data_IF_843540716288
#
_entry.id   IF_843540716288
#
_cell.length_a   1.000
_cell.length_b   1.000
_cell.length_c   1.000
_cell.angle_alpha   90.00
_cell.angle_beta   90.00
_cell.angle_gamma   90.00
#
_symmetry.space_group_name_H-M   'P 1'
#
loop_
_entity.id
_entity.type
_entity.pdbx_description
1 polymer ?
#
# COMPACT_ATOMS: atom_id res chain seq x y z
N UNK A 1 47.61 -3.18 -19.19
CA UNK A 1 46.89 -4.47 -19.43
C UNK A 1 46.80 -5.42 -18.01
N UNK A 2 45.74 -4.97 -17.43
CA UNK A 2 45.74 -5.76 -16.14
C UNK A 2 44.14 -5.99 -16.66
N UNK A 3 44.35 -7.83 -15.92
CA UNK A 3 43.33 -8.36 -16.47
C UNK A 3 42.38 -8.78 -15.09
N UNK A 4 41.20 -8.55 -16.05
CA UNK A 4 39.89 -8.61 -14.78
C UNK A 4 39.12 -9.88 -14.84
N UNK A 5 39.39 -10.30 -13.74
CA UNK A 5 39.23 -11.77 -12.95
C UNK A 5 37.46 -11.27 -12.58
N UNK A 6 36.61 -12.01 -12.94
CA UNK A 6 35.37 -12.02 -13.06
C UNK A 6 34.84 -13.32 -11.83
N UNK A 7 33.99 -12.54 -11.11
CA UNK A 7 34.02 -13.12 -9.55
C UNK A 7 32.57 -13.78 -9.89
N UNK A 8 31.21 -14.99 -10.23
CA UNK A 8 30.32 -15.18 -10.18
C UNK A 8 29.47 -15.33 -8.59
N UNK A 9 28.66 -14.81 -8.42
CA UNK A 9 27.89 -14.53 -7.59
C UNK A 9 26.91 -15.72 -7.33
N UNK A 10 26.96 -16.23 -6.26
CA UNK A 10 25.82 -17.46 -6.17
C UNK A 10 24.87 -16.60 -5.76
N UNK A 11 23.44 -16.77 -5.93
CA UNK A 11 22.41 -16.19 -5.29
C UNK A 11 22.04 -17.70 -4.03
N UNK A 12 21.31 -17.02 -3.21
CA UNK A 12 21.20 -17.94 -1.24
C UNK A 12 19.55 -17.97 -1.77
N UNK A 13 19.02 -19.73 -1.88
CA UNK A 13 17.45 -20.46 -2.34
C UNK A 13 17.12 -19.67 -0.96
N UNK A 14 16.29 -19.38 -0.90
CA UNK A 14 14.96 -19.05 -0.09
C UNK A 14 13.91 -19.87 0.13
N UNK A 15 13.89 -20.72 0.94
CA UNK A 15 13.08 -21.79 1.04
C UNK A 15 12.14 -20.99 1.75
N UNK A 16 10.34 -21.20 1.11
CA UNK A 16 9.08 -20.55 1.40
C UNK A 16 8.78 -21.34 2.90
N UNK A 17 8.18 -20.94 3.74
CA UNK A 17 7.44 -21.68 5.25
C UNK A 17 6.18 -22.55 4.54
N UNK A 18 6.58 -23.64 5.25
CA UNK A 18 5.01 -24.26 4.63
C UNK A 18 3.97 -23.98 5.64
N UNK A 19 3.08 -23.48 4.86
CA UNK A 19 1.52 -23.35 5.90
C UNK A 19 1.08 -24.72 6.51
N UNK A 20 0.81 -23.95 7.42
CA UNK A 20 0.59 -24.91 8.85
C UNK A 20 -1.09 -24.85 8.69
N UNK A 21 -1.27 -26.25 8.10
CA UNK A 21 -2.60 -26.77 7.77
C UNK A 21 -3.29 -26.81 9.08
N UNK A 22 -4.57 -25.72 9.55
CA UNK A 22 -5.56 -25.92 10.70
C UNK A 22 -6.28 -26.63 10.33
N UNK A 23 -6.39 -27.93 11.05
CA UNK A 23 -7.15 -29.47 10.89
C UNK A 23 -8.95 -28.55 11.35
N UNK A 24 -9.54 -28.91 9.88
CA UNK A 24 -10.62 -28.75 10.00
C UNK A 24 -11.34 -29.61 11.21
N UNK A 25 -11.95 -29.41 12.49
CA UNK A 25 -13.10 -30.24 13.23
C UNK A 25 -14.50 -30.46 12.20
N UNK A 26 -14.24 -31.91 11.58
CA UNK A 26 -15.11 -32.20 10.72
C UNK A 26 -16.63 -32.82 12.16
N UNK A 27 -17.62 -32.03 11.92
CA UNK A 27 -18.83 -32.30 12.56
C UNK A 27 -19.57 -32.81 11.99
N UNK A 28 -19.70 -34.12 12.47
CA UNK A 28 -20.64 -35.40 11.87
C UNK A 28 -22.06 -35.20 12.32
N UNK A 29 -22.86 -33.83 11.38
CA UNK A 29 -24.22 -33.57 11.53
C UNK A 29 -24.67 -34.98 11.28
N UNK A 30 -25.41 -35.59 12.18
CA UNK A 30 -26.30 -37.00 11.65
C UNK A 30 -27.64 -36.45 11.48
N UNK A 31 -27.97 -36.88 9.58
CA UNK A 31 -29.29 -36.31 9.36
C UNK A 31 -29.96 -37.85 9.31
N UNK A 32 -31.08 -37.77 9.71
CA UNK A 32 -31.77 -38.48 10.54
C UNK A 32 -32.84 -38.54 9.32
N UNK A 33 -32.81 -39.07 7.86
CA UNK A 33 -34.48 -39.19 7.20
C UNK A 33 -35.66 -39.01 7.37
N UNK A 34 -36.26 -38.07 8.01
CA UNK A 34 -37.05 -37.95 7.94
C UNK A 34 -37.84 -37.32 6.86
N UNK A 35 -38.96 -38.35 6.12
CA UNK A 35 -39.58 -37.98 4.30
C UNK A 35 -40.68 -37.29 4.63
N UNK A 36 -40.69 -36.21 4.34
CA UNK A 36 -41.96 -35.61 4.04
C UNK A 36 -42.07 -34.45 3.15
N UNK A 37 -43.28 -34.53 2.23
CA UNK A 37 -43.16 -33.45 1.32
C UNK A 37 -43.12 -31.73 0.99
N UNK A 38 -42.57 -30.87 1.08
CA UNK A 38 -43.09 -29.64 1.22
C UNK A 38 -42.14 -29.06 0.47
N UNK A 39 -42.65 -27.89 -0.81
CA UNK A 39 -42.40 -27.05 -1.39
C UNK A 39 -41.39 -25.93 -0.37
N UNK A 40 -39.78 -25.83 -0.96
CA UNK A 40 -39.50 -24.90 -0.80
C UNK A 40 -37.81 -24.42 -1.51
N UNK A 41 -37.81 -23.81 -2.47
CA UNK A 41 -36.50 -23.33 -3.09
C UNK A 41 -35.96 -22.33 -2.38
N UNK A 42 -34.39 -23.42 -1.62
CA UNK A 42 -33.45 -22.64 -1.16
C UNK A 42 -33.27 -21.94 -1.68
N UNK A 43 -33.19 -20.92 -2.77
CA UNK A 43 -32.33 -19.94 -3.08
C UNK A 43 -31.15 -19.74 -1.83
N UNK A 44 -29.93 -20.36 -3.06
CA UNK A 44 -28.69 -19.75 -1.96
C UNK A 44 -28.27 -18.56 -2.90
N UNK A 45 -28.36 -17.94 -2.35
CA UNK A 45 -27.76 -16.23 -2.86
C UNK A 45 -26.54 -16.45 -2.57
N UNK A 46 -25.35 -17.22 -3.34
CA UNK A 46 -23.84 -17.10 -3.71
C UNK A 46 -23.22 -15.27 -3.52
N UNK A 47 -23.72 -15.06 -2.50
CA UNK A 47 -22.95 -13.38 -2.37
C UNK A 47 -21.43 -13.36 -3.10
N UNK A 48 -21.45 -13.17 -4.15
CA UNK A 48 -19.79 -13.36 -4.87
C UNK A 48 -18.99 -12.06 -3.91
N UNK A 49 -18.33 -12.23 -3.04
CA UNK A 49 -17.36 -11.50 -2.78
C UNK A 49 -16.64 -10.54 -3.67
N UNK A 50 -16.84 -9.22 -4.39
CA UNK A 50 -15.93 -8.29 -5.08
C UNK A 50 -14.59 -8.03 -4.07
N UNK A 51 -13.69 -9.18 -4.19
CA UNK A 51 -12.80 -9.31 -4.56
C UNK A 51 -12.07 -7.89 -5.22
N UNK A 52 -12.01 -6.79 -5.04
CA UNK A 52 -11.49 -6.05 -5.95
C UNK A 52 -10.01 -5.43 -5.31
N UNK A 53 -9.46 -5.95 -6.24
CA UNK A 53 -7.98 -6.08 -6.00
C UNK A 53 -7.44 -4.65 -5.27
N UNK A 54 -7.07 -4.45 -4.14
CA UNK A 54 -6.38 -2.75 -3.57
C UNK A 54 -5.16 -2.80 -4.73
N UNK A 55 -5.42 -1.82 -5.19
CA UNK A 55 -4.40 -1.17 -6.40
C UNK A 55 -3.64 -0.17 -5.13
N UNK A 56 -1.90 -0.50 -5.68
CA UNK A 56 -1.38 -0.31 -5.05
C UNK A 56 -0.64 1.18 -5.73
N UNK A 57 -0.90 2.45 -5.48
CA UNK A 57 -0.11 3.38 -6.16
C UNK A 57 1.24 3.80 -5.53
N UNK A 58 2.08 3.91 -6.44
CA UNK A 58 3.55 4.21 -6.09
C UNK A 58 3.69 5.95 -6.40
N UNK A 59 4.69 5.89 -5.60
CA UNK A 59 5.07 7.87 -6.00
C UNK A 59 7.05 7.59 -5.28
N UNK A 60 7.55 8.32 -6.45
CA UNK A 60 8.52 8.16 -5.94
C UNK A 60 9.20 9.96 -5.46
N UNK A 61 9.99 9.77 -4.42
CA UNK A 61 10.66 10.59 -3.76
C UNK A 61 12.06 11.18 -4.37
N UNK A 62 11.94 12.17 -5.41
CA UNK A 62 12.49 12.85 -6.26
C UNK A 62 12.73 12.32 -7.43
N UNK A 63 12.74 12.59 -8.50
CA UNK A 63 12.56 12.01 -9.95
C UNK A 63 13.90 11.76 -10.69
N UNK A 64 13.89 11.27 -11.69
CA UNK A 64 15.60 10.51 -12.04
C UNK A 64 16.06 11.94 -12.52
N UNK A 65 17.51 12.19 -11.92
CA UNK A 65 18.40 12.99 -12.21
C UNK A 65 18.37 13.65 -10.73
N UNK A 66 17.74 13.30 -9.87
CA UNK A 66 17.76 14.41 -8.68
C UNK A 66 16.50 15.70 -7.96
N UNK A 67 15.60 15.35 -9.08
CA UNK A 67 14.55 16.77 -9.14
C UNK A 67 13.70 16.27 -8.45
N UNK A 68 14.01 17.79 -6.94
CA UNK A 68 13.67 17.37 -5.37
C UNK A 68 11.64 18.22 -5.76
N UNK A 69 10.93 16.46 -6.14
CA UNK A 69 9.65 16.34 -6.43
C UNK A 69 9.57 15.29 -6.27
N UNK A 70 7.71 15.19 -5.55
CA UNK A 70 7.53 14.16 -5.83
C UNK A 70 6.60 13.39 -6.99
N UNK A 71 6.91 12.10 -7.92
CA UNK A 71 6.58 11.20 -8.79
C UNK A 71 5.27 10.52 -8.97
N UNK A 72 4.36 10.43 -9.10
CA UNK A 72 3.51 11.71 -9.67
C UNK A 72 3.03 12.41 -8.29
N UNK A 73 3.40 14.12 -8.48
CA UNK A 73 3.13 14.87 -7.23
C UNK A 73 1.75 15.58 -7.29
N UNK A 74 0.75 15.18 -8.47
CA UNK A 74 -0.79 14.86 -7.78
C UNK A 74 -1.39 13.57 -8.78
N UNK A 75 -2.28 13.16 -7.79
CA UNK A 75 -3.11 11.88 -8.79
C UNK A 75 -4.30 11.21 -7.81
N UNK A 76 -5.27 10.79 -7.93
CA UNK A 76 -6.51 10.09 -7.63
C UNK A 76 -6.23 8.79 -7.14
N UNK A 77 -6.98 8.31 -6.28
CA UNK A 77 -6.70 6.70 -5.83
C UNK A 77 -8.06 6.61 -4.90
N UNK A 78 -8.78 5.73 -4.85
CA UNK A 78 -9.96 4.82 -4.12
C UNK A 78 -9.73 5.07 -2.75
N UNK A 79 -10.67 5.36 -1.65
CA UNK A 79 -10.93 5.38 -0.52
C UNK A 79 -10.03 3.71 0.09
N UNK A 80 -9.43 3.51 0.75
CA UNK A 80 -8.55 2.47 1.18
C UNK A 80 -7.60 1.47 0.58
N UNK A 81 -7.14 2.05 -1.23
CA UNK A 81 -5.93 1.69 -1.45
C UNK A 81 -5.13 2.26 -0.70
N UNK A 82 -3.51 1.34 -1.38
CA UNK A 82 -2.18 2.17 -0.51
C UNK A 82 -1.99 2.32 -1.52
N UNK A 83 -0.92 3.55 -0.65
CA UNK A 83 0.12 4.41 -1.46
C UNK A 83 1.32 4.03 -0.37
N UNK A 84 2.74 4.12 -1.68
CA UNK A 84 3.80 3.75 -1.48
C UNK A 84 4.77 4.86 -2.20
N UNK A 85 5.00 5.74 -1.23
CA UNK A 85 6.06 6.31 -0.92
C UNK A 85 7.46 5.68 -1.41
N UNK A 86 8.26 5.54 -2.20
CA UNK A 86 9.49 5.12 -2.42
C UNK A 86 10.66 6.11 -2.58
N UNK A 87 12.25 5.80 -1.95
CA UNK A 87 12.79 7.16 -1.74
C UNK A 87 13.48 7.23 -2.98
N UNK A 88 13.51 7.56 -3.96
CA UNK A 88 14.54 7.40 -5.49
C UNK A 88 15.81 8.37 -5.64
N UNK A 89 15.80 9.77 -5.05
CA UNK A 89 16.80 10.35 -5.33
C UNK A 89 17.05 11.71 -4.44
N UNK A 90 18.05 12.24 -4.43
CA UNK A 90 17.79 13.42 -3.91
C UNK A 90 17.67 13.28 -2.50
N UNK A 91 17.71 11.99 -1.57
CA UNK A 91 17.41 12.07 -0.07
C UNK A 91 18.59 12.96 0.90
N UNK A 92 18.43 13.51 1.62
CA UNK A 92 17.06 12.58 2.31
C UNK A 92 15.34 13.38 1.99
N UNK A 93 14.46 12.80 2.20
CA UNK A 93 13.36 12.81 2.39
C UNK A 93 12.58 12.43 3.02
N UNK A 94 10.89 12.97 3.63
CA UNK A 94 10.14 12.44 4.20
C UNK A 94 8.75 12.88 3.71
N UNK A 95 7.10 12.89 3.95
CA UNK A 95 6.20 13.24 3.50
C UNK A 95 5.63 13.21 4.74
N UNK A 96 5.33 14.82 5.29
CA UNK A 96 4.12 14.95 5.96
C UNK A 96 3.13 15.82 5.40
N UNK A 97 2.06 15.41 5.44
CA UNK A 97 0.40 15.85 5.73
C UNK A 97 0.48 17.20 6.29
N UNK A 98 -0.03 18.32 5.48
CA UNK A 98 -0.67 19.34 5.58
C UNK A 98 -1.82 19.46 6.81
N UNK A 99 -1.58 19.21 8.22
CA UNK A 99 -2.82 19.52 9.27
C UNK A 99 -4.20 20.43 8.31
N UNK A 100 -3.61 21.40 8.23
CA UNK A 100 -4.89 22.21 7.09
C UNK A 100 -5.54 21.95 5.69
N UNK A 101 -4.32 21.02 5.07
CA UNK A 101 -4.95 20.20 3.97
C UNK A 101 -5.75 19.28 4.10
N UNK A 102 -6.24 18.25 5.03
CA UNK A 102 -6.70 17.40 5.27
C UNK A 102 -7.55 17.06 5.19
N UNK A 103 -8.76 16.38 4.93
CA UNK A 103 -10.08 16.40 5.35
C UNK A 103 -10.41 16.24 6.88
N UNK A 104 -11.66 16.55 6.99
CA UNK A 104 -11.69 16.62 8.76
C UNK A 104 -11.89 15.38 9.08
N UNK A 105 -11.44 15.19 10.48
CA UNK A 105 -11.52 14.31 11.38
C UNK A 105 -10.32 13.27 10.94
N UNK A 106 -9.51 13.52 10.29
CA UNK A 106 -8.28 12.89 9.80
C UNK A 106 -7.17 13.56 10.66
N UNK A 107 -6.16 12.82 11.04
CA UNK A 107 -5.21 13.02 12.13
C UNK A 107 -3.61 13.05 11.37
N UNK A 108 -3.20 14.36 10.95
CA UNK A 108 -2.19 14.42 9.61
C UNK A 108 -0.88 13.74 10.44
N UNK A 109 -0.89 13.46 11.61
CA UNK A 109 0.63 12.94 12.29
C UNK A 109 0.70 11.58 11.95
N UNK A 110 -0.65 10.85 12.24
CA UNK A 110 -0.85 9.44 11.71
C UNK A 110 -0.33 8.97 10.55
N UNK A 111 -0.88 10.01 9.98
CA UNK A 111 -0.55 9.42 8.36
C UNK A 111 0.62 10.37 7.51
N UNK A 112 1.59 10.85 8.14
CA UNK A 112 2.86 11.55 8.05
C UNK A 112 4.25 10.37 8.50
N UNK A 113 4.86 10.88 7.58
CA UNK A 113 6.20 9.76 7.98
C UNK A 113 7.25 11.19 8.27
N UNK A 114 7.33 11.55 9.76
CA UNK A 114 8.27 12.40 9.79
C UNK A 114 9.51 12.21 9.86
N UNK A 115 10.13 11.57 10.33
CA UNK A 115 11.57 10.88 10.38
C UNK A 115 11.64 10.41 8.55
N UNK A 116 13.16 10.52 8.67
CA UNK A 116 13.77 11.37 6.98
C UNK A 116 14.04 9.60 6.38
N UNK A 117 13.48 9.49 5.42
CA UNK A 117 14.42 8.52 4.41
C UNK A 117 15.62 8.64 3.73
N UNK A 118 16.42 7.94 4.39
CA UNK A 118 18.06 8.51 3.95
C UNK A 118 18.67 7.39 2.48
N UNK A 119 18.11 6.73 2.43
CA UNK A 119 18.92 5.58 1.45
C UNK A 119 18.19 5.42 0.26
N UNK A 120 18.43 5.23 -1.19
CA UNK A 120 17.29 5.37 -1.97
C UNK A 120 16.83 3.53 -1.99
N UNK A 121 15.28 3.04 -2.17
CA UNK A 121 14.40 2.28 -1.66
C UNK A 121 14.11 1.99 -0.30
N UNK A 122 14.36 2.97 0.13
CA UNK A 122 13.60 2.86 1.37
C UNK A 122 11.79 3.62 0.80
N UNK A 123 11.42 2.57 1.86
CA UNK A 123 9.75 3.10 1.72
C UNK A 123 9.00 3.62 2.61
N UNK A 124 7.47 4.86 2.66
CA UNK A 124 7.16 4.41 3.55
C UNK A 124 5.26 4.47 2.79
N UNK A 125 4.45 3.77 3.35
CA UNK A 125 3.30 3.42 2.55
C UNK A 125 2.26 3.74 3.98
N UNK A 126 1.14 4.39 3.28
CA UNK A 126 0.21 4.91 3.80
C UNK A 126 -1.41 4.21 3.19
N UNK A 127 -2.35 4.26 3.97
CA UNK A 127 -4.07 4.13 3.28
C UNK A 127 -4.86 5.16 3.96
N UNK A 128 -5.27 5.92 2.76
CA UNK A 128 -6.16 6.79 3.34
C UNK A 128 -7.56 6.27 3.16
N UNK A 129 -8.80 6.49 4.30
CA UNK A 129 -9.93 6.17 3.77
C UNK A 129 -11.04 7.23 3.79
N UNK A 130 -10.68 8.26 4.50
CA UNK A 130 -11.83 9.70 4.47
C UNK A 130 -11.85 9.63 2.75
N UNK A 131 -12.83 10.24 2.58
CA UNK A 131 -12.52 10.68 0.67
C UNK A 131 -12.44 12.29 0.90
N UNK A 132 -11.63 12.66 0.22
CA UNK A 132 -11.44 13.82 -0.10
C UNK A 132 -9.70 14.53 -0.69
N UNK A 133 -9.44 15.65 -0.43
CA UNK A 133 -8.06 15.93 -1.00
C UNK A 133 -7.17 16.17 0.50
N UNK A 134 -5.92 15.68 0.14
CA UNK A 134 -4.62 15.52 1.14
C UNK A 134 -3.71 16.18 0.44
N UNK A 135 -3.21 17.35 1.17
CA UNK A 135 -1.96 18.25 0.59
C UNK A 135 -0.67 17.93 1.51
N UNK A 136 0.24 17.11 0.85
CA UNK A 136 1.62 16.54 1.52
C UNK A 136 2.56 17.63 1.04
N UNK A 137 3.95 17.55 1.61
CA UNK A 137 5.25 18.18 1.34
C UNK A 137 6.27 17.21 2.36
N UNK A 138 7.35 17.50 1.23
CA UNK A 138 8.90 17.16 1.85
C UNK A 138 9.24 18.43 2.75
N UNK A 139 9.98 18.44 4.06
CA UNK A 139 10.24 19.16 4.88
C UNK A 139 11.82 19.81 4.51
N UNK A 140 12.52 19.25 4.26
CA UNK A 140 13.58 20.27 3.83
C UNK A 140 13.50 20.51 2.57
N UNK A 141 12.55 20.30 1.34
CA UNK A 141 12.05 20.44 0.27
C UNK A 141 11.01 21.37 0.12
N UNK A 142 10.53 21.74 0.82
CA UNK A 142 8.96 22.26 0.41
C UNK A 142 9.06 23.73 0.18
N UNK A 143 10.07 24.38 0.31
CA UNK A 143 10.99 25.75 -0.31
C UNK A 143 11.41 25.53 -1.66
N UNK A 144 11.54 24.65 -2.04
CA UNK A 144 12.05 23.68 -3.16
C UNK A 144 11.18 23.56 -4.33
N UNK A 145 9.29 23.52 -3.98
CA UNK A 145 8.31 23.37 -4.56
C UNK A 145 8.12 21.55 -4.01
N UNK A 146 9.06 20.95 -3.59
CA UNK A 146 8.36 19.44 -3.20
C UNK A 146 6.75 19.16 -2.46
N UNK A 147 6.21 19.70 -3.11
CA UNK A 147 4.71 19.54 -2.82
C UNK A 147 3.58 18.66 -3.29
N UNK A 148 2.53 17.84 -2.90
CA UNK A 148 1.94 16.88 -3.42
C UNK A 148 0.59 17.44 -2.74
N UNK A 149 -0.34 16.32 -3.73
CA UNK A 149 -2.04 16.75 -3.29
C UNK A 149 -2.46 15.30 -4.05
N UNK A 150 -3.45 14.60 -2.87
CA UNK A 150 -3.54 13.30 -3.44
C UNK A 150 -5.79 13.33 -3.02
N UNK A 151 -5.92 13.24 -4.21
CA UNK A 151 -7.55 12.98 -4.11
C UNK A 151 -7.96 11.76 -3.57
N UNK A 152 -8.78 11.61 -2.60
CA UNK A 152 -9.45 10.12 -2.57
C UNK A 152 -10.87 9.88 -3.05
N UNK A 153 -11.45 9.04 -3.57
CA UNK A 153 -13.00 9.16 -4.31
C UNK A 153 -13.12 7.83 -3.40
#
# INVERSE_FOLDING_TARGET
MASLSSATITAPSFAAPAARAVARRSFTVRASLGKAAGTAAVAVAASALLAGGAMAQEVLLGANGGVLVFEPSEFTVKAGDTITFKNNAGYPHNVVFDEDEVPSGVDATKISQEEYLNAPGETYSVTLTVPGTYGFYCEPHQGAGMVGKITVN
#
